data_IF_067260635692
#
_entry.id   IF_067260635692
#
_cell.length_a   1.000
_cell.length_b   1.000
_cell.length_c   1.000
_cell.angle_alpha   90.00
_cell.angle_beta   90.00
_cell.angle_gamma   90.00
#
_symmetry.space_group_name_H-M   'P 1'
#
loop_
_entity.id
_entity.type
_entity.pdbx_description
1 polymer ?
#
# COMPACT_ATOMS: atom_id res chain seq x y z
N UNK A 1 -14.09 0.64 3.51
CA UNK A 1 -12.68 -0.44 2.88
C UNK A 1 -12.02 1.18 3.05
N UNK A 2 -10.57 1.42 3.30
CA UNK A 2 -9.49 2.22 3.25
C UNK A 2 -9.58 2.37 1.39
N UNK A 3 -9.46 3.05 1.14
CA UNK A 3 -9.19 4.27 -0.44
C UNK A 3 -7.86 5.22 -0.53
N UNK A 4 -7.43 5.29 -1.42
CA UNK A 4 -6.54 6.60 -1.68
C UNK A 4 -7.61 7.77 -2.08
N UNK A 5 -6.85 9.16 -1.34
CA UNK A 5 -7.42 10.18 -1.59
C UNK A 5 -6.58 11.09 -2.22
N UNK A 6 -5.16 10.83 -2.91
CA UNK A 6 -4.26 11.61 -3.42
C UNK A 6 -3.81 10.46 -4.97
N UNK A 7 -3.25 11.73 -5.93
CA UNK A 7 -2.57 10.91 -6.87
C UNK A 7 -2.21 9.80 -6.70
N UNK A 8 -2.05 8.61 -7.27
CA UNK A 8 -1.17 7.39 -6.85
C UNK A 8 0.55 7.43 -7.03
N UNK A 9 0.73 8.78 -7.93
CA UNK A 9 2.47 8.96 -7.57
C UNK A 9 2.76 9.53 -6.49
N UNK A 10 2.11 10.42 -5.70
CA UNK A 10 2.25 10.40 -4.71
C UNK A 10 3.03 9.20 -3.40
N UNK A 11 2.37 8.23 -3.95
CA UNK A 11 2.58 7.38 -2.84
C UNK A 11 4.19 6.28 -3.65
N UNK A 12 4.52 6.82 -4.41
CA UNK A 12 6.32 6.26 -5.06
C UNK A 12 7.02 6.68 -4.34
N UNK A 13 6.73 8.40 -3.68
CA UNK A 13 7.79 9.41 -2.74
C UNK A 13 7.85 8.38 -1.43
N UNK A 14 6.85 7.69 -0.97
CA UNK A 14 6.89 7.24 0.33
C UNK A 14 7.19 5.88 0.44
N UNK A 15 7.55 5.28 -1.20
CA UNK A 15 8.45 4.12 -0.99
C UNK A 15 7.54 2.89 -1.67
N UNK A 16 6.63 3.36 -1.90
CA UNK A 16 5.67 2.13 -3.21
C UNK A 16 6.02 2.05 -4.03
N UNK A 17 6.13 0.84 -4.64
CA UNK A 17 6.68 0.77 -6.15
C UNK A 17 5.79 0.05 -7.10
N UNK A 18 5.27 0.11 -7.80
CA UNK A 18 4.50 -0.41 -8.97
C UNK A 18 4.39 -2.46 -9.14
N UNK A 19 3.29 -2.59 -8.86
CA UNK A 19 3.03 -4.19 -9.52
C UNK A 19 3.56 -4.89 -10.58
N UNK A 20 4.05 -5.49 -10.72
CA UNK A 20 4.44 -6.57 -11.90
C UNK A 20 3.14 -6.56 -12.91
N UNK A 21 3.63 -6.64 -14.06
CA UNK A 21 2.25 -6.53 -15.35
C UNK A 21 1.95 -7.82 -15.36
N UNK A 22 0.40 -7.63 -14.99
CA UNK A 22 -0.63 -7.10 -16.17
C UNK A 22 -1.06 -5.87 -14.68
N UNK A 23 -0.62 -5.85 -13.09
CA UNK A 23 -1.11 -5.06 -12.57
C UNK A 23 -0.02 -3.78 -12.45
N UNK A 24 0.00 -3.30 -13.31
CA UNK A 24 1.15 -2.01 -13.16
C UNK A 24 0.26 -0.53 -12.79
N UNK A 25 -1.11 -0.76 -12.86
CA UNK A 25 -1.51 0.42 -12.06
C UNK A 25 -1.59 0.39 -10.64
N UNK A 26 -1.49 -0.86 -10.04
CA UNK A 26 -0.91 -0.82 -8.50
C UNK A 26 -0.23 -0.87 -8.21
N UNK A 27 0.10 -0.56 -6.96
CA UNK A 27 1.59 -0.51 -6.40
C UNK A 27 1.55 -1.88 -4.81
N UNK A 28 2.61 -1.71 -4.36
CA UNK A 28 3.02 -2.42 -3.40
C UNK A 28 4.11 -2.16 -2.64
N UNK A 29 4.43 -2.61 -1.17
CA UNK A 29 5.52 -1.88 -0.20
C UNK A 29 5.25 -2.77 0.83
N UNK A 30 6.51 -3.95 0.75
CA UNK A 30 6.66 -5.18 1.86
C UNK A 30 7.11 -4.90 3.20
N UNK A 31 6.52 -5.57 4.20
CA UNK A 31 7.66 -5.22 5.77
C UNK A 31 7.73 -6.86 5.76
N UNK A 32 8.87 -6.91 6.24
CA UNK A 32 9.62 -8.13 7.17
C UNK A 32 9.21 -8.26 8.00
N UNK A 33 8.73 -7.37 9.16
CA UNK A 33 7.89 -7.50 10.06
C UNK A 33 6.35 -8.11 9.90
N UNK A 34 5.91 -8.86 10.26
CA UNK A 34 4.79 -9.60 9.78
C UNK A 34 4.60 -10.58 8.41
N UNK A 35 5.42 -10.88 7.87
CA UNK A 35 5.69 -11.45 6.38
C UNK A 35 4.53 -10.67 5.78
N UNK A 36 4.09 -9.25 5.52
CA UNK A 36 2.72 -8.82 4.89
C UNK A 36 3.01 -7.60 4.38
N UNK A 37 2.49 -7.36 3.07
CA UNK A 37 2.64 -5.82 2.01
C UNK A 37 1.32 -5.22 2.05
N UNK A 38 1.54 -4.15 2.08
CA UNK A 38 0.39 -3.37 1.59
C UNK A 38 0.47 -3.28 0.33
N UNK A 39 -1.23 -3.81 -0.73
CA UNK A 39 -1.72 -3.63 -1.24
C UNK A 39 -2.12 -2.31 -1.69
N UNK A 40 -1.85 -1.13 -2.72
CA UNK A 40 -2.20 -0.18 -3.26
C UNK A 40 -3.13 0.04 -4.23
N UNK A 41 -4.36 0.31 -4.78
CA UNK A 41 -5.06 0.45 -6.01
C UNK A 41 -6.04 1.62 -6.07
N UNK A 42 -6.32 2.16 -7.40
CA UNK A 42 -6.83 3.18 -7.19
C UNK A 42 -8.01 3.71 -7.05
N UNK A 43 -8.94 1.99 -6.30
CA UNK A 43 -10.09 1.38 -5.52
C UNK A 43 -10.31 1.62 -3.97
N UNK A 44 -8.49 1.15 -3.56
CA UNK A 44 -8.88 -0.19 -2.30
C UNK A 44 -7.01 0.21 -1.69
N UNK A 45 -6.89 -0.11 -0.62
CA UNK A 45 -5.66 -0.13 0.12
C UNK A 45 -5.80 -1.14 0.94
N UNK A 46 -5.20 -2.73 1.10
CA UNK A 46 -5.09 -3.49 1.90
C UNK A 46 -3.80 -3.76 2.17
N UNK A 47 -3.84 -5.17 3.71
CA UNK A 47 -2.68 -5.57 3.91
C UNK A 47 -2.82 -7.10 4.02
N UNK A 48 -1.85 -7.41 3.21
CA UNK A 48 -2.01 -8.94 2.75
C UNK A 48 -0.58 -9.70 3.00
N UNK A 49 -0.71 -10.86 3.81
CA UNK A 49 0.04 -12.10 3.78
C UNK A 49 1.18 -11.64 2.60
N UNK A 50 2.50 -11.58 2.62
CA UNK A 50 3.58 -11.54 1.88
C UNK A 50 4.04 -13.16 1.23
N UNK A 51 3.95 -13.62 0.37
CA UNK A 51 3.82 -15.19 -0.30
C UNK A 51 4.91 -15.00 -1.20
N UNK A 52 6.13 -15.91 -1.35
CA UNK A 52 6.83 -16.10 -2.74
C UNK A 52 6.55 -16.12 -3.70
N UNK A 53 5.07 -16.46 -4.41
CA UNK A 53 4.43 -16.44 -5.63
C UNK A 53 3.56 -15.62 -5.97
N UNK A 54 3.54 -14.20 -4.99
CA UNK A 54 2.51 -13.71 -5.43
C UNK A 54 2.60 -12.69 -6.71
N UNK A 55 1.82 -13.06 -7.49
CA UNK A 55 2.49 -12.23 -9.04
C UNK A 55 2.39 -10.57 -9.23
N UNK A 56 1.79 -9.97 -8.19
CA UNK A 56 2.17 -8.48 -7.97
C UNK A 56 3.52 -7.93 -7.79
N UNK A 57 3.95 -8.95 -6.97
CA UNK A 57 5.53 -8.82 -6.16
C UNK A 57 6.89 -8.93 -7.43
N UNK A 58 7.68 -8.20 -7.51
CA UNK A 58 9.37 -8.46 -8.88
C UNK A 58 9.63 -9.59 -7.94
N UNK A 59 10.59 -10.28 -8.62
CA UNK A 59 11.37 -11.06 -8.01
C UNK A 59 12.53 -10.64 -7.17
N UNK A 60 12.65 -9.25 -7.00
CA UNK A 60 13.04 -8.53 -5.93
C UNK A 60 12.49 -7.75 -5.55
N UNK A 61 11.55 -8.20 -4.10
CA UNK A 61 10.69 -7.53 -3.05
C UNK A 61 11.21 -6.34 -3.14
N UNK A 62 10.13 -5.48 -2.84
CA UNK A 62 10.27 -4.03 -2.20
C UNK A 62 10.24 -3.73 -0.81
N UNK A 63 11.15 -4.42 -0.31
CA UNK A 63 10.73 -4.21 1.31
C UNK A 63 12.29 -3.28 1.83
N UNK A 64 11.31 -2.80 2.84
CA UNK A 64 12.49 -1.93 3.63
C UNK A 64 12.73 -2.57 4.93
N UNK A 65 13.97 -3.55 4.76
CA UNK A 65 14.49 -4.18 6.15
C UNK A 65 14.96 -3.50 7.30
N UNK A 66 15.36 -2.23 7.75
CA UNK A 66 15.44 -1.77 8.68
C UNK A 66 14.22 -0.65 8.56
N UNK A 67 12.89 -0.70 8.27
CA UNK A 67 11.71 -0.08 9.27
C UNK A 67 11.87 -0.96 9.89
N UNK A 68 11.07 -0.17 11.11
CA UNK A 68 11.02 -0.84 12.70
C UNK A 68 8.99 -0.45 12.48
N UNK A 69 8.00 -0.14 11.58
CA UNK A 69 7.06 -0.09 11.50
C UNK A 69 6.35 -1.33 11.28
N UNK A 70 5.39 -1.57 11.81
CA UNK A 70 3.99 -2.51 11.16
C UNK A 70 3.64 -1.88 10.00
N UNK A 71 3.27 -2.44 9.25
CA UNK A 71 2.33 -2.45 7.79
C UNK A 71 0.91 -1.58 8.37
N UNK A 72 0.60 -1.73 9.70
CA UNK A 72 -0.54 -1.16 10.30
C UNK A 72 -0.06 -0.12 10.68
N UNK A 73 0.86 -0.04 11.39
CA UNK A 73 1.61 1.57 11.84
C UNK A 73 1.64 2.76 10.63
N UNK A 74 2.27 1.84 9.56
CA UNK A 74 2.20 2.72 8.57
C UNK A 74 1.02 3.11 7.61
N UNK A 75 -0.14 2.41 7.52
CA UNK A 75 -1.38 2.80 7.23
C UNK A 75 -1.66 3.69 8.18
N UNK A 76 -1.70 3.87 9.75
CA UNK A 76 -1.95 4.71 11.07
C UNK A 76 -1.43 6.07 9.63
N UNK A 77 -0.21 6.39 9.87
CA UNK A 77 0.86 7.48 9.39
C UNK A 77 0.31 7.51 8.01
N UNK A 78 0.01 6.69 6.86
CA UNK A 78 -0.63 7.63 5.69
C UNK A 78 -1.95 7.78 6.18
N UNK A 79 -3.07 7.72 7.04
CA UNK A 79 -3.76 8.15 7.31
C UNK A 79 -3.85 9.81 7.92
N UNK A 80 -2.88 9.83 9.12
CA UNK A 80 -2.34 10.56 9.42
C UNK A 80 -1.79 11.84 8.81
N UNK A 81 -1.81 11.72 7.54
CA UNK A 81 -0.80 12.69 6.07
C UNK A 81 -1.78 12.70 5.47
N UNK A 82 -3.32 12.33 5.42
CA UNK A 82 -4.43 12.47 4.37
C UNK A 82 -4.16 12.37 3.14
N UNK A 83 -3.32 11.11 3.03
CA UNK A 83 -2.86 9.97 1.84
C UNK A 83 -4.16 9.17 1.86
N UNK A 84 -4.66 8.66 2.38
CA UNK A 84 -5.69 7.78 2.34
C UNK A 84 -7.27 7.86 3.57
N UNK A 85 -7.98 7.50 3.26
CA UNK A 85 -9.35 7.70 4.42
C UNK A 85 -9.97 5.95 3.84
N UNK A 86 -11.17 6.27 4.74
CA UNK A 86 -12.32 5.08 4.56
C UNK A 86 -13.52 5.39 3.83
N UNK A 87 -14.14 4.57 2.60
CA UNK A 87 -14.57 5.18 1.57
C UNK A 87 -16.16 5.58 2.38
N UNK A 88 -16.68 4.72 3.48
CA UNK A 88 -18.28 5.85 3.89
C UNK A 88 -17.53 7.00 4.49
N UNK A 89 -16.30 7.82 4.40
CA UNK A 89 -15.96 9.33 5.53
C UNK A 89 -16.22 10.00 3.97
N UNK A 90 -15.71 9.67 2.70
CA UNK A 90 -15.95 10.16 1.62
C UNK A 90 -17.45 10.56 1.23
N UNK A 91 -18.32 9.61 1.29
CA UNK A 91 -19.59 9.36 1.02
C UNK A 91 -20.15 10.91 1.78
N UNK A 92 -19.86 11.18 3.02
CA UNK A 92 -20.97 12.27 3.87
C UNK A 92 -20.25 13.23 3.42
N UNK A 93 -19.13 13.50 2.59
CA UNK A 93 -18.36 14.79 1.98
C UNK A 93 -19.16 15.32 0.52
N UNK A 94 -20.30 14.51 0.16
CA UNK A 94 -20.67 14.87 -0.96
C UNK A 94 -22.26 14.46 -1.41
#
# INVERSE_FOLDING_TARGET
MLIPIVDMKEFEKIGFKRCKRPYNMCYYLCFARGIQYIFLSPVMIDIVKWEDNDPRIHKRANCRYRDERTALEFIVEMSKNDMITCDYLEKVGK
#
